data_IF_674384815013
#
_entry.id   IF_674384815013
#
_cell.length_a   1.000
_cell.length_b   1.000
_cell.length_c   1.000
_cell.angle_alpha   90.00
_cell.angle_beta   90.00
_cell.angle_gamma   90.00
#
_symmetry.space_group_name_H-M   'P 1'
#
loop_
_entity.id
_entity.type
_entity.pdbx_description
1 polymer ?
#
# COMPACT_ATOMS: atom_id res chain seq x y z
N UNK A 1 9.10 -43.65 -20.52
CA UNK A 1 8.51 -42.89 -20.87
C UNK A 1 7.64 -41.82 -20.71
N UNK A 2 6.13 -42.59 -20.08
CA UNK A 2 5.35 -42.13 -20.11
C UNK A 2 5.23 -41.30 -18.79
N UNK A 3 6.08 -41.53 -17.43
CA UNK A 3 6.44 -40.58 -16.13
C UNK A 3 6.71 -39.64 -16.47
N UNK A 4 7.55 -39.50 -17.47
CA UNK A 4 8.77 -37.92 -17.76
C UNK A 4 7.89 -36.75 -18.28
N UNK A 5 6.24 -37.51 -19.49
CA UNK A 5 5.75 -36.61 -20.11
C UNK A 5 4.60 -36.15 -18.80
N UNK A 6 4.10 -37.20 -18.07
CA UNK A 6 3.26 -36.48 -16.19
C UNK A 6 3.88 -35.89 -15.72
N UNK A 7 5.11 -35.85 -15.24
CA UNK A 7 6.09 -34.83 -14.10
C UNK A 7 6.55 -33.62 -15.21
N UNK A 8 6.52 -33.49 -16.27
CA UNK A 8 6.59 -32.35 -16.89
C UNK A 8 5.12 -31.54 -17.20
N UNK A 9 4.34 -32.56 -17.56
CA UNK A 9 3.28 -31.67 -17.35
C UNK A 9 2.25 -30.90 -16.33
N UNK A 10 2.60 -31.72 -15.30
CA UNK A 10 2.19 -31.62 -13.58
C UNK A 10 2.89 -29.95 -13.22
N UNK A 11 4.47 -29.95 -13.47
CA UNK A 11 5.29 -29.42 -13.20
C UNK A 11 4.62 -27.79 -14.25
N UNK A 12 4.45 -28.09 -15.40
CA UNK A 12 3.94 -26.87 -16.01
C UNK A 12 2.21 -26.64 -15.88
N UNK A 13 1.53 -27.34 -14.88
CA UNK A 13 0.53 -27.04 -14.40
C UNK A 13 0.60 -26.52 -13.29
N UNK A 14 1.54 -26.62 -12.10
CA UNK A 14 1.56 -26.26 -11.22
C UNK A 14 2.48 -24.91 -11.38
N UNK A 15 2.98 -24.57 -11.98
CA UNK A 15 3.83 -23.38 -12.65
C UNK A 15 3.09 -22.31 -13.04
N UNK A 16 1.86 -23.14 -13.58
CA UNK A 16 1.11 -22.28 -14.65
C UNK A 16 0.18 -21.38 -13.32
N UNK A 17 -0.40 -22.18 -12.89
CA UNK A 17 -1.53 -22.01 -11.53
C UNK A 17 -0.75 -20.96 -10.26
N UNK A 18 0.75 -21.50 -10.05
CA UNK A 18 1.85 -20.64 -9.26
C UNK A 18 1.91 -18.76 -9.81
N UNK A 19 2.58 -19.12 -11.11
CA UNK A 19 2.26 -17.66 -12.03
C UNK A 19 1.15 -16.69 -11.93
N UNK A 20 0.15 -17.56 -12.23
CA UNK A 20 -1.57 -17.24 -12.59
C UNK A 20 -2.06 -16.44 -11.13
N UNK A 21 -1.40 -17.33 -10.06
CA UNK A 21 -2.25 -17.26 -8.60
C UNK A 21 -1.31 -15.40 -8.22
N UNK A 22 -0.07 -15.02 -8.30
CA UNK A 22 1.30 -14.76 -7.69
C UNK A 22 0.91 -12.99 -9.06
N UNK A 23 0.57 -13.33 -10.24
CA UNK A 23 0.33 -12.13 -11.17
C UNK A 23 -0.87 -11.61 -11.71
N UNK A 24 -2.16 -12.50 -11.03
CA UNK A 24 -3.61 -12.45 -11.27
C UNK A 24 -3.84 -10.99 -11.04
N UNK A 25 -4.03 -11.32 -9.81
CA UNK A 25 -3.93 -9.46 -8.99
C UNK A 25 -3.37 -7.89 -9.49
N UNK A 26 -2.16 -8.51 -9.60
CA UNK A 26 -1.77 -7.40 -10.35
C UNK A 26 -1.85 -7.01 -12.07
N UNK A 27 -2.16 -7.90 -12.48
CA UNK A 27 -2.86 -8.25 -13.77
C UNK A 27 -4.60 -7.11 -14.00
N UNK A 28 -5.41 -7.74 -12.55
CA UNK A 28 -6.53 -6.97 -12.59
C UNK A 28 -6.17 -5.74 -12.08
N UNK A 29 -5.43 -5.18 -11.38
CA UNK A 29 -5.43 -3.99 -10.52
C UNK A 29 -4.73 -3.33 -12.06
N UNK A 30 -3.60 -4.04 -12.85
CA UNK A 30 -3.47 -3.04 -13.69
C UNK A 30 -4.66 -2.77 -15.00
N UNK A 31 -5.76 -3.38 -15.24
CA UNK A 31 -6.91 -3.67 -15.96
C UNK A 31 -7.78 -2.34 -15.31
N UNK A 32 -8.28 -2.65 -14.24
CA UNK A 32 -8.71 -1.56 -13.52
C UNK A 32 -8.65 0.00 -13.17
N UNK A 33 -7.20 0.16 -13.58
CA UNK A 33 -6.61 1.80 -13.80
C UNK A 33 -7.21 2.38 -14.94
N UNK A 34 -7.38 1.48 -16.01
CA UNK A 34 -8.17 2.19 -17.29
C UNK A 34 -9.24 1.68 -16.88
N UNK A 35 -10.20 1.39 -16.16
CA UNK A 35 -11.31 1.38 -16.40
C UNK A 35 -11.88 2.41 -15.64
N UNK A 36 -13.54 3.28 -16.15
CA UNK A 36 -13.93 4.32 -15.24
C UNK A 36 -15.05 4.73 -13.85
N UNK A 37 -15.06 3.36 -13.95
CA UNK A 37 -15.99 2.64 -12.16
C UNK A 37 -15.16 3.78 -11.08
N UNK A 38 -15.82 4.48 -10.05
CA UNK A 38 -14.97 4.75 -9.06
C UNK A 38 -14.71 4.41 -8.12
N UNK A 39 -14.79 2.81 -8.04
CA UNK A 39 -14.29 1.48 -7.02
C UNK A 39 -13.33 0.98 -8.50
N UNK A 40 -12.21 0.48 -7.80
CA UNK A 40 -11.54 -0.54 -8.25
C UNK A 40 -12.39 -1.88 -8.81
N UNK A 41 -12.58 -1.60 -9.79
CA UNK A 41 -13.76 -3.10 -10.64
C UNK A 41 -13.29 -3.68 -12.15
N UNK A 42 -13.13 -4.43 -12.55
CA UNK A 42 -13.04 -5.04 -13.80
C UNK A 42 -14.26 -5.63 -14.16
N UNK A 43 -15.24 -6.17 -13.62
CA UNK A 43 -16.01 -6.42 -14.20
C UNK A 43 -17.61 -5.74 -13.63
N UNK A 44 -18.31 -4.92 -14.34
CA UNK A 44 -18.30 -4.72 -15.44
C UNK A 44 -17.40 -3.76 -16.23
N UNK A 45 -16.89 -4.00 -17.30
CA UNK A 45 -16.36 -3.18 -17.91
C UNK A 45 -17.04 -1.71 -18.98
N UNK A 46 -17.13 -0.27 -18.03
CA UNK A 46 -17.52 0.85 -18.32
C UNK A 46 -17.56 1.36 -19.67
N UNK A 47 -16.37 2.13 -19.19
CA UNK A 47 -15.53 2.77 -20.10
C UNK A 47 -14.09 2.93 -20.00
N UNK A 48 -13.08 2.97 -21.27
CA UNK A 48 -11.96 3.16 -21.06
C UNK A 48 -11.18 4.80 -20.86
N UNK A 49 -10.72 4.91 -19.48
CA UNK A 49 -10.61 6.16 -19.00
C UNK A 49 -9.10 6.09 -19.02
N UNK A 50 -8.32 7.37 -18.47
CA UNK A 50 -6.92 7.41 -17.91
C UNK A 50 -7.07 8.57 -16.83
N UNK A 51 -8.25 9.45 -16.52
CA UNK A 51 -8.76 10.31 -15.41
C UNK A 51 -7.92 9.75 -14.20
N UNK A 52 -7.67 8.59 -13.48
CA UNK A 52 -6.92 8.06 -12.89
C UNK A 52 -5.49 8.75 -12.58
N UNK A 53 -5.05 8.29 -13.69
CA UNK A 53 -3.60 8.67 -14.08
C UNK A 53 -3.16 9.97 -13.56
N UNK A 54 -4.14 11.31 -14.07
CA UNK A 54 -4.12 12.55 -13.64
C UNK A 54 -4.80 12.80 -12.17
N UNK A 55 -5.59 12.11 -11.63
CA UNK A 55 -6.30 12.17 -10.23
C UNK A 55 -4.99 11.91 -9.61
N UNK A 56 -4.02 10.37 -9.80
CA UNK A 56 -2.73 10.48 -9.23
C UNK A 56 -1.59 11.51 -8.69
N UNK A 57 -1.58 11.66 -9.89
CA UNK A 57 -0.13 13.34 -10.08
C UNK A 57 -1.25 14.25 -9.35
N UNK A 58 -2.11 14.56 -9.15
CA UNK A 58 -3.13 15.53 -8.52
C UNK A 58 -3.21 15.16 -6.93
N UNK A 59 -2.89 14.21 -6.23
CA UNK A 59 -3.00 13.57 -4.94
C UNK A 59 -1.55 13.96 -4.22
N UNK A 60 -1.57 15.26 -3.46
CA UNK A 60 -0.30 15.67 -2.54
C UNK A 60 0.18 14.72 -1.83
N UNK A 61 -0.90 13.92 -0.94
CA UNK A 61 -0.85 13.25 -0.02
C UNK A 61 0.43 11.68 -1.13
N UNK A 62 -0.01 11.57 -2.03
CA UNK A 62 0.75 10.31 -2.40
C UNK A 62 1.70 10.52 -2.85
N UNK A 63 1.96 12.09 -3.84
CA UNK A 63 2.90 12.34 -3.88
C UNK A 63 4.18 12.79 -2.75
N UNK A 64 3.50 13.43 -1.75
CA UNK A 64 4.22 13.41 0.06
C UNK A 64 4.90 11.91 0.72
N UNK A 65 3.85 10.75 0.08
CA UNK A 65 4.18 9.62 0.52
C UNK A 65 5.03 8.48 -0.30
N UNK A 66 5.36 9.22 -1.31
CA UNK A 66 6.45 8.69 -2.70
C UNK A 66 7.94 9.62 -2.26
N UNK A 67 8.03 10.75 -1.74
CA UNK A 67 9.29 12.03 -1.62
C UNK A 67 9.27 10.87 -0.13
N UNK A 68 8.79 11.07 0.76
CA UNK A 68 8.65 10.74 1.95
C UNK A 68 9.58 8.96 2.18
N UNK A 69 9.14 8.12 1.24
CA UNK A 69 9.48 6.46 1.35
C UNK A 69 11.11 7.12 0.23
N UNK A 70 11.51 7.79 -0.15
CA UNK A 70 12.69 8.21 -0.66
C UNK A 70 13.27 7.92 0.07
N UNK A 71 13.13 9.30 0.96
CA UNK A 71 13.89 10.03 2.29
C UNK A 71 14.17 9.54 3.12
N UNK A 72 13.33 8.07 3.53
CA UNK A 72 13.22 7.12 5.00
C UNK A 72 14.45 6.12 4.05
N UNK A 73 13.70 5.48 2.96
CA UNK A 73 15.01 4.71 2.05
C UNK A 73 15.71 4.82 1.83
N UNK A 74 16.54 6.10 1.67
CA UNK A 74 17.92 6.45 1.50
C UNK A 74 18.45 6.67 2.80
N UNK A 75 17.87 7.18 4.29
CA UNK A 75 18.60 6.96 5.34
C UNK A 75 18.63 5.47 6.09
N UNK A 76 17.74 4.58 5.75
CA UNK A 76 17.59 3.39 5.97
C UNK A 76 18.61 2.54 4.99
N UNK A 77 18.93 3.16 3.95
CA UNK A 77 20.20 2.42 3.50
C UNK A 77 21.05 2.89 3.53
N UNK A 78 21.93 3.96 4.58
CA UNK A 78 22.84 4.51 4.56
C UNK A 78 23.30 4.03 5.72
N UNK A 79 22.41 4.05 6.97
CA UNK A 79 22.60 3.34 8.35
C UNK A 79 22.75 1.88 7.65
N UNK A 80 21.68 0.80 7.25
CA UNK A 80 22.00 -0.86 7.64
C UNK A 80 22.77 -0.98 7.02
N UNK A 81 23.24 -0.53 5.75
CA UNK A 81 24.37 -0.91 4.62
C UNK A 81 25.98 -1.02 5.87
N UNK A 82 25.96 0.39 6.40
CA UNK A 82 26.94 0.61 7.32
C UNK A 82 26.98 -0.32 8.01
N UNK A 83 26.14 -0.12 9.11
CA UNK A 83 26.10 -1.40 10.00
C UNK A 83 26.18 -2.64 9.95
N UNK A 84 25.40 -3.60 8.70
CA UNK A 84 25.83 -4.42 8.29
C UNK A 84 27.09 -4.98 7.73
N UNK A 85 27.49 -3.85 7.17
CA UNK A 85 28.78 -4.00 7.02
C UNK A 85 30.26 -4.01 8.31
N UNK A 86 29.99 -3.22 8.62
CA UNK A 86 30.79 -3.16 10.10
C UNK A 86 30.33 -4.50 10.76
N UNK A 87 29.17 -5.33 11.00
CA UNK A 87 28.88 -6.60 11.83
C UNK A 87 29.57 -7.85 10.94
N UNK A 88 29.40 -7.39 9.46
CA UNK A 88 29.95 -8.42 8.71
C UNK A 88 31.73 -8.97 9.04
N UNK A 89 32.31 -7.55 9.59
CA UNK A 89 33.67 -7.39 9.45
C UNK A 89 33.79 -7.96 10.76
N UNK A 90 33.25 -7.54 11.66
CA UNK A 90 33.53 -7.50 12.86
C UNK A 90 33.18 -9.08 13.11
N UNK A 91 32.60 -9.95 12.56
CA UNK A 91 32.33 -11.25 12.68
C UNK A 91 33.25 -12.54 12.19
N UNK A 92 33.84 -11.36 11.43
CA UNK A 92 35.70 -12.41 10.91
C UNK A 92 36.61 -12.20 12.17
N UNK A 93 36.12 -11.41 12.75
CA UNK A 93 37.83 -10.65 13.89
C UNK A 93 37.01 -11.16 15.25
N UNK A 94 36.28 -11.03 15.56
CA UNK A 94 35.63 -11.76 16.70
C UNK A 94 35.87 -13.16 16.81
N UNK A 95 36.63 -13.24 18.21
CA UNK A 95 37.05 -14.60 18.83
C UNK A 95 36.56 -15.99 18.69
N UNK A 96 36.61 -16.91 18.01
CA UNK A 96 35.59 -18.02 17.31
C UNK A 96 34.91 -18.51 18.59
N UNK A 97 34.85 -18.23 20.06
CA UNK A 97 33.81 -18.64 20.66
C UNK A 97 32.83 -17.96 21.32
N UNK A 98 33.13 -16.62 20.52
CA UNK A 98 31.72 -15.45 20.82
C UNK A 98 31.53 -15.45 19.29
N UNK A 99 31.83 -15.79 18.18
CA UNK A 99 30.80 -15.87 16.91
C UNK A 99 29.44 -16.02 16.93
N UNK A 100 28.98 -17.21 17.60
CA UNK A 100 27.89 -17.65 17.68
C UNK A 100 26.94 -17.23 18.25
N UNK A 101 27.28 -16.41 19.65
CA UNK A 101 27.21 -15.42 20.20
C UNK A 101 26.12 -14.37 19.42
N UNK A 102 27.80 -13.56 19.11
CA UNK A 102 27.39 -12.15 18.60
C UNK A 102 26.59 -12.56 17.22
N UNK A 103 26.70 -13.67 15.94
CA UNK A 103 25.78 -14.02 14.98
C UNK A 103 24.49 -13.91 15.16
N UNK A 104 23.94 -14.29 16.47
CA UNK A 104 22.79 -14.64 17.06
C UNK A 104 22.01 -13.09 17.55
N UNK A 105 22.90 -12.16 18.41
CA UNK A 105 22.14 -11.04 18.45
C UNK A 105 22.20 -10.12 17.42
N UNK A 106 23.18 -10.13 16.66
CA UNK A 106 22.59 -9.59 15.34
C UNK A 106 21.50 -9.69 14.24
N UNK A 107 21.25 -11.25 14.52
CA UNK A 107 19.98 -11.53 13.79
C UNK A 107 18.79 -11.80 14.53
N UNK A 108 19.10 -11.60 15.45
CA UNK A 108 17.53 -11.66 16.61
C UNK A 108 16.43 -10.71 15.99
N UNK A 109 16.92 -9.52 15.66
CA UNK A 109 15.62 -8.68 15.04
C UNK A 109 15.15 -8.74 13.87
N UNK A 110 15.50 -10.12 12.73
CA UNK A 110 14.73 -10.10 12.06
C UNK A 110 13.66 -11.32 12.49
N UNK A 111 14.19 -11.96 13.67
CA UNK A 111 12.66 -13.00 14.15
C UNK A 111 11.81 -12.31 15.02
N UNK A 112 11.84 -10.78 15.00
CA UNK A 112 11.42 -9.97 16.01
C UNK A 112 9.68 -9.10 15.13
N UNK A 113 8.55 -9.46 15.13
CA UNK A 113 7.55 -9.09 14.28
C UNK A 113 7.91 -7.53 14.16
N UNK A 114 7.02 -7.20 12.91
CA UNK A 114 7.44 -5.64 12.93
C UNK A 114 7.17 -4.39 13.35
N UNK A 115 5.83 -5.01 14.07
CA UNK A 115 5.08 -4.31 14.85
C UNK A 115 5.79 -4.12 16.18
N UNK A 116 6.28 -4.84 16.57
CA UNK A 116 6.76 -5.06 18.27
C UNK A 116 8.05 -4.23 17.72
N UNK A 117 8.72 -4.25 16.61
CA UNK A 117 9.74 -3.27 16.36
C UNK A 117 9.60 -1.92 16.28
N UNK A 118 8.27 -1.61 15.76
CA UNK A 118 8.10 -0.21 15.79
C UNK A 118 7.34 0.08 16.91
N UNK A 119 7.08 -0.02 18.00
CA UNK A 119 6.34 -0.14 18.90
C UNK A 119 7.48 0.51 19.87
N UNK A 120 8.14 -0.48 19.73
CA UNK A 120 9.35 -0.58 21.03
C UNK A 120 10.31 0.55 20.63
N UNK A 121 10.72 0.87 19.21
CA UNK A 121 11.79 1.90 18.76
C UNK A 121 10.89 3.16 19.47
N UNK A 122 9.76 3.63 19.17
CA UNK A 122 8.66 4.88 19.41
C UNK A 122 8.87 4.92 21.02
N UNK A 123 8.99 4.01 21.87
CA UNK A 123 8.68 3.99 23.18
C UNK A 123 10.20 3.80 23.86
N UNK A 124 11.29 3.42 23.26
CA UNK A 124 12.71 3.56 23.41
C UNK A 124 13.50 5.26 23.23
N UNK A 125 12.87 5.89 21.92
CA UNK A 125 13.27 7.02 21.87
C UNK A 125 12.63 8.08 22.56
N UNK A 126 11.32 7.80 22.99
CA UNK A 126 10.49 8.88 23.63
C UNK A 126 10.65 8.82 25.30
N UNK A 127 11.83 7.57 25.68
CA UNK A 127 12.01 7.45 26.91
C UNK A 127 13.46 8.52 26.77
N UNK A 128 14.60 8.13 26.05
CA UNK A 128 15.94 9.02 26.00
C UNK A 128 15.68 10.14 26.05
N UNK A 129 14.08 10.90 25.41
CA UNK A 129 14.03 11.79 24.85
C UNK A 129 14.06 12.73 26.11
N UNK A 130 12.96 12.11 26.98
CA UNK A 130 12.53 12.51 27.92
C UNK A 130 13.49 12.54 28.89
N UNK A 131 14.82 11.33 29.29
CA UNK A 131 15.92 11.74 30.31
C UNK A 131 16.42 12.28 29.91
N UNK A 132 16.75 13.07 28.51
CA UNK A 132 17.81 14.14 28.20
C UNK A 132 17.04 15.31 28.29
N UNK A 133 15.63 15.56 28.77
CA UNK A 133 15.23 16.79 29.09
C UNK A 133 14.49 17.27 27.78
N UNK A 134 14.86 17.14 26.61
CA UNK A 134 14.13 17.40 25.57
C UNK A 134 13.06 17.50 24.86
N UNK A 135 12.57 18.75 24.58
CA UNK A 135 11.03 18.78 24.12
C UNK A 135 10.16 17.73 23.17
N UNK A 136 9.06 18.19 23.36
CA UNK A 136 8.23 17.25 21.97
C UNK A 136 8.79 17.12 20.43
N UNK A 137 9.17 18.34 20.21
CA UNK A 137 9.50 19.07 18.92
C UNK A 137 11.07 18.79 18.85
N UNK A 138 11.58 17.17 19.67
CA UNK A 138 12.67 16.90 19.46
C UNK A 138 13.28 16.45 18.22
N UNK A 139 14.66 15.87 17.77
CA UNK A 139 14.70 14.84 16.77
C UNK A 139 14.45 13.74 17.23
N UNK A 140 14.35 13.77 18.13
CA UNK A 140 14.12 12.03 18.53
C UNK A 140 13.16 11.63 18.25
N UNK A 141 11.47 12.59 18.43
CA UNK A 141 10.66 12.11 18.06
C UNK A 141 10.25 12.32 17.13
N UNK A 142 10.96 12.85 15.80
CA UNK A 142 11.01 13.31 14.56
C UNK A 142 10.34 12.15 13.72
N UNK A 143 9.18 11.43 12.87
CA UNK A 143 8.66 10.44 12.58
C UNK A 143 9.63 9.79 11.42
N UNK A 144 10.51 10.73 10.65
CA UNK A 144 11.20 10.11 9.46
C UNK A 144 12.32 9.44 10.77
N UNK A 145 12.90 10.12 11.57
CA UNK A 145 14.20 9.23 12.53
C UNK A 145 13.77 7.73 13.35
N UNK A 146 12.83 8.30 13.56
CA UNK A 146 12.03 6.93 14.29
C UNK A 146 12.27 6.11 13.01
N UNK A 147 11.78 6.31 11.93
CA UNK A 147 11.18 5.13 11.20
C UNK A 147 12.76 4.45 10.38
N UNK A 148 13.61 5.48 10.04
CA UNK A 148 14.66 5.43 9.89
C UNK A 148 15.51 4.53 10.68
N UNK A 149 15.88 4.71 11.76
CA UNK A 149 16.12 3.76 13.04
C UNK A 149 15.62 2.77 13.06
N UNK A 150 13.72 2.42 13.18
CA UNK A 150 13.47 1.40 13.44
C UNK A 150 13.73 0.54 12.57
N UNK A 151 13.48 0.77 11.35
CA UNK A 151 13.75 -0.01 10.23
C UNK A 151 15.24 -0.80 9.90
N UNK A 152 16.41 0.23 10.31
CA UNK A 152 17.47 -0.43 10.24
C UNK A 152 17.88 -1.18 11.21
N UNK A 153 17.50 -1.49 12.20
CA UNK A 153 17.52 -1.99 13.27
C UNK A 153 17.76 -3.83 12.60
N UNK A 154 16.87 -3.82 11.77
CA UNK A 154 16.40 -5.18 11.17
C UNK A 154 16.61 -5.72 9.59
N UNK A 155 16.92 -4.48 8.65
CA UNK A 155 17.60 -4.14 7.44
C UNK A 155 19.10 -4.40 7.48
N UNK A 156 19.75 -4.12 8.81
CA UNK A 156 21.69 -4.05 9.27
C UNK A 156 21.45 -5.58 9.24
N UNK A 157 20.79 -6.45 9.45
CA UNK A 157 21.05 -7.58 9.60
C UNK A 157 20.80 -8.41 8.24
N UNK A 158 20.05 -8.13 7.80
CA UNK A 158 19.92 -8.57 6.08
C UNK A 158 21.02 -8.22 5.42
N UNK A 159 21.34 -7.20 5.41
CA UNK A 159 22.71 -6.43 4.89
C UNK A 159 23.73 -6.87 5.27
N UNK A 160 24.01 -7.63 6.44
CA UNK A 160 24.94 -8.44 7.18
C UNK A 160 25.15 -9.63 6.61
N UNK A 161 24.09 -10.43 6.44
CA UNK A 161 23.79 -11.77 5.94
C UNK A 161 24.20 -11.81 4.57
N UNK A 162 24.11 -10.93 3.44
CA UNK A 162 24.55 -10.55 2.16
C UNK A 162 26.26 -10.38 2.54
N UNK A 163 26.84 -9.60 2.99
CA UNK A 163 28.15 -9.35 3.05
C UNK A 163 29.08 -10.25 3.73
N UNK A 164 28.37 -11.02 4.46
CA UNK A 164 29.00 -12.37 5.36
C UNK A 164 29.23 -13.56 3.99
N UNK A 165 28.30 -13.61 3.04
CA UNK A 165 28.48 -14.25 1.97
C UNK A 165 29.55 -14.23 1.20
N UNK A 166 29.43 -12.83 0.79
CA UNK A 166 30.53 -12.49 -0.36
C UNK A 166 31.99 -12.55 0.76
N UNK A 167 31.97 -12.05 1.66
CA UNK A 167 33.14 -11.99 2.59
C UNK A 167 33.85 -13.42 2.75
N UNK A 168 33.17 -14.66 3.23
CA UNK A 168 33.45 -15.79 2.83
C UNK A 168 34.56 -16.65 1.68
N UNK A 169 34.44 -15.83 0.30
CA UNK A 169 35.19 -15.75 -0.64
C UNK A 169 36.18 -14.99 -0.82
N UNK A 170 36.46 -14.43 0.11
CA UNK A 170 37.95 -13.55 -0.14
C UNK A 170 39.03 -14.07 0.63
N UNK A 171 40.21 -13.96 -0.26
CA UNK A 171 41.41 -14.62 0.20
C UNK A 171 41.61 -13.49 1.06
N UNK A 172 41.91 -13.74 2.33
CA UNK A 172 43.22 -12.78 3.41
C UNK A 172 44.33 -12.98 3.26
N UNK A 173 45.16 -13.76 2.47
CA UNK A 173 46.44 -13.08 1.43
C UNK A 173 46.75 -12.02 1.08
N UNK A 174 45.08 -11.63 0.14
CA UNK A 174 45.17 -10.48 -0.75
C UNK A 174 45.36 -9.11 0.48
N UNK A 175 45.06 -9.33 1.65
CA UNK A 175 45.17 -7.91 2.49
C UNK A 175 46.38 -8.25 2.82
N UNK A 176 47.11 -9.55 3.52
CA UNK A 176 48.77 -9.38 4.08
C UNK A 176 49.28 -9.07 3.22
N UNK A 177 49.58 -9.68 1.67
CA UNK A 177 50.08 -9.46 0.49
C UNK A 177 50.64 -7.73 0.76
N UNK A 178 49.01 -6.71 0.86
CA UNK A 178 49.44 -5.63 0.91
C UNK A 178 49.74 -4.39 1.97
N UNK A 179 49.84 -5.71 3.12
CA UNK A 179 50.68 -4.87 4.73
C UNK A 179 51.65 -5.16 4.54
N UNK A 180 52.34 -6.27 3.40
CA UNK A 180 54.03 -6.61 3.45
C UNK A 180 54.38 -5.87 2.70
N UNK A 181 54.13 -5.25 1.65
CA UNK A 181 53.83 -4.23 0.96
C UNK A 181 54.50 -2.64 1.43
N UNK A 182 54.11 -2.55 3.01
CA UNK A 182 54.07 -1.25 3.46
C UNK A 182 52.81 -0.65 3.48
N UNK A 183 51.53 -1.34 3.22
CA UNK A 183 50.14 -0.71 3.22
C UNK A 183 49.80 -0.38 4.51
N UNK A 184 49.43 0.44 5.04
CA UNK A 184 48.40 0.64 6.73
C UNK A 184 47.35 -0.29 6.80
N UNK A 185 46.83 -0.70 7.67
CA UNK A 185 45.38 -1.24 7.37
C UNK A 185 44.22 -0.55 7.39
N UNK A 186 44.21 1.27 7.65
CA UNK A 186 42.77 1.47 6.73
C UNK A 186 43.43 1.52 4.54
N UNK A 187 44.66 2.00 4.40
CA UNK A 187 45.07 1.71 2.99
C UNK A 187 44.69 0.12 2.57
N UNK A 188 45.18 -1.18 3.44
CA UNK A 188 44.76 -2.01 2.76
C UNK A 188 42.69 -2.34 2.86
N UNK A 189 42.63 -2.09 3.42
CA UNK A 189 40.76 -1.91 3.63
C UNK A 189 40.24 -0.98 2.50
N UNK A 190 40.80 0.08 1.95
CA UNK A 190 40.04 1.00 1.28
C UNK A 190 40.70 0.75 0.11
N UNK A 191 41.59 -0.23 -0.03
CA UNK A 191 42.44 -0.43 -1.76
C UNK A 191 42.02 -1.72 -1.90
N UNK A 192 41.73 -2.63 -1.23
CA UNK A 192 42.01 -4.56 -1.73
C UNK A 192 40.25 -4.82 -1.25
N UNK A 193 40.43 -4.54 0.34
CA UNK A 193 38.88 -5.31 0.89
C UNK A 193 37.48 -4.55 0.24
N UNK A 194 37.66 -2.91 0.36
CA UNK A 194 36.28 -2.53 0.00
C UNK A 194 35.98 -2.59 -1.91
N UNK A 195 37.16 -2.23 -2.60
CA UNK A 195 36.79 -2.69 -3.99
C UNK A 195 36.13 -4.36 -4.03
N UNK A 196 36.81 -5.04 -3.39
CA UNK A 196 36.25 -6.62 -3.62
C UNK A 196 34.63 -6.76 -2.89
N UNK A 197 34.57 -6.27 -1.85
CA UNK A 197 33.39 -5.86 -1.17
C UNK A 197 32.18 -4.90 -2.28
N UNK A 198 32.81 -4.04 -2.84
CA UNK A 198 31.42 -3.27 -3.70
C UNK A 198 30.27 -3.73 -4.16
N UNK A 199 30.40 -4.95 -5.30
CA UNK A 199 29.33 -5.55 -6.02
C UNK A 199 28.28 -6.11 -4.82
N UNK A 200 28.78 -6.58 -3.93
CA UNK A 200 27.76 -7.00 -2.65
C UNK A 200 27.45 -5.78 -1.91
N UNK A 201 28.06 -4.90 -1.78
CA UNK A 201 28.03 -3.50 -0.60
C UNK A 201 26.55 -2.64 -1.91
N UNK A 202 26.63 -2.90 -2.80
CA UNK A 202 25.61 -2.73 -3.84
C UNK A 202 24.33 -3.57 -3.95
N UNK A 203 24.58 -4.79 -3.99
CA UNK A 203 23.40 -5.60 -3.98
C UNK A 203 22.59 -5.14 -1.96
N UNK A 204 23.39 -4.96 -1.06
CA UNK A 204 22.76 -4.82 0.27
C UNK A 204 22.27 -3.83 0.08
N UNK A 205 22.61 -2.95 -0.56
CA UNK A 205 21.73 -1.22 -0.72
C UNK A 205 20.73 -1.37 -1.36
N UNK A 206 20.57 -2.30 -2.49
CA UNK A 206 19.34 -2.58 -3.33
C UNK A 206 18.36 -2.71 -2.25
N UNK A 207 18.69 -4.01 -1.69
CA UNK A 207 17.81 -4.85 -0.77
C UNK A 207 17.28 -4.21 0.73
N UNK A 208 17.94 -3.22 0.61
CA UNK A 208 17.94 -1.92 1.99
C UNK A 208 16.78 -1.13 1.79
N UNK A 209 17.54 -0.57 0.34
CA UNK A 209 16.17 0.46 -0.12
C UNK A 209 14.88 -0.59 -0.08
N UNK A 210 14.67 -1.58 -1.31
CA UNK A 210 13.57 -2.50 -1.33
C UNK A 210 13.32 -2.66 -0.32
N UNK A 211 13.35 -3.96 0.79
CA UNK A 211 13.12 -3.69 2.19
C UNK A 211 12.60 -2.80 2.91
N UNK A 212 13.06 -1.53 2.92
CA UNK A 212 12.48 -0.06 3.51
C UNK A 212 11.30 0.63 2.82
N UNK A 213 11.42 0.60 1.47
CA UNK A 213 9.87 1.38 0.82
C UNK A 213 8.91 0.44 0.83
N UNK A 214 8.97 -0.93 0.68
CA UNK A 214 7.82 -1.90 0.89
C UNK A 214 7.38 -1.88 2.79
N UNK A 215 8.14 -1.79 3.58
CA UNK A 215 7.86 -1.70 4.69
C UNK A 215 6.98 -0.67 5.42
N UNK A 216 5.48 -1.84 5.77
CA UNK A 216 4.39 -0.75 6.45
C UNK A 216 4.57 -1.44 7.97
N UNK A 217 5.23 -2.41 8.31
CA UNK A 217 4.58 -3.50 9.87
C UNK A 217 5.39 -2.36 10.79
N UNK A 218 6.77 -2.06 10.66
CA UNK A 218 7.33 -0.97 11.47
C UNK A 218 6.88 0.33 11.21
N UNK A 219 7.00 1.36 10.16
CA UNK A 219 7.02 2.13 9.90
C UNK A 219 5.07 2.54 10.68
N UNK A 220 4.60 2.05 10.59
CA UNK A 220 2.98 1.97 10.86
C UNK A 220 2.97 2.89 12.30
N UNK A 221 4.30 2.76 13.23
CA UNK A 221 3.94 3.22 14.37
C UNK A 221 5.07 4.12 14.88
N UNK A 222 5.87 4.01 13.59
CA UNK A 222 7.23 5.56 13.72
C UNK A 222 6.84 6.58 12.83
N UNK A 223 6.00 6.11 11.39
CA UNK A 223 6.17 7.60 10.45
C UNK A 223 5.57 8.80 11.10
N UNK A 224 5.14 9.36 12.27
CA UNK A 224 4.52 10.57 12.66
C UNK A 224 4.13 11.36 12.02
N UNK A 225 4.12 12.46 11.78
CA UNK A 225 4.09 13.54 10.55
C UNK A 225 4.29 12.70 8.79
N UNK A 226 5.41 12.13 8.60
CA UNK A 226 6.15 11.88 7.73
C UNK A 226 5.32 10.68 7.31
N UNK A 227 4.35 10.06 6.94
CA UNK A 227 3.34 8.83 6.29
C UNK A 227 4.41 8.34 5.01
N UNK A 228 4.94 7.39 4.75
CA UNK A 228 4.95 6.68 3.52
C UNK A 228 4.20 6.51 2.42
N UNK A 229 4.80 5.72 1.57
CA UNK A 229 3.73 5.56 0.43
C UNK A 229 2.97 4.13 1.15
N UNK A 230 3.70 3.78 1.59
CA UNK A 230 2.60 2.11 2.04
C UNK A 230 1.70 2.44 3.31
N UNK A 231 2.20 3.91 3.81
CA UNK A 231 1.31 3.91 4.80
C UNK A 231 0.13 5.15 4.46
N UNK A 232 0.20 5.46 3.47
CA UNK A 232 -0.88 6.45 2.83
C UNK A 232 -1.94 5.83 1.81
N UNK A 233 -1.29 4.54 1.48
CA UNK A 233 -2.07 3.64 0.54
C UNK A 233 -2.55 2.29 1.50
N UNK A 234 -2.04 2.28 2.41
CA UNK A 234 -2.78 1.49 3.53
C UNK A 234 -4.03 1.97 4.80
N UNK A 235 -3.82 3.47 4.25
CA UNK A 235 -4.74 4.49 5.45
C UNK A 235 -6.57 4.43 3.60
N UNK A 236 -5.64 5.16 2.76
CA UNK A 236 -7.05 4.78 1.42
C UNK A 236 -7.58 3.72 1.52
N UNK A 237 -7.06 2.50 1.40
CA UNK A 237 -7.87 1.17 1.29
C UNK A 237 -8.62 1.04 3.37
N UNK A 238 -9.00 1.89 3.93
CA UNK A 238 -9.73 1.86 4.79
C UNK A 238 -10.93 3.17 5.08
N UNK A 239 -9.88 4.02 4.02
CA UNK A 239 -11.03 5.20 4.44
C UNK A 239 -11.66 5.54 3.04
N UNK A 240 -11.66 4.68 1.83
CA UNK A 240 -12.53 4.71 0.52
C UNK A 240 -11.31 4.29 -0.65
N UNK A 241 -11.38 3.42 -1.40
CA UNK A 241 -10.13 2.89 -3.24
C UNK A 241 -10.81 3.85 -4.08
N UNK A 242 -10.15 4.24 -4.46
CA UNK A 242 -10.95 4.35 -5.91
C UNK A 242 -9.36 4.20 -6.61
N UNK A 243 -9.47 3.80 -8.30
CA UNK A 243 -8.63 3.55 -9.30
C UNK A 243 -7.48 4.03 -9.32
N UNK A 244 -7.44 5.44 -8.84
CA UNK A 244 -6.01 6.03 -8.63
C UNK A 244 -4.54 4.79 -8.01
N UNK A 245 -5.01 4.89 -7.06
CA UNK A 245 -4.16 3.11 -6.63
C UNK A 245 -3.71 1.97 -7.88
N UNK A 246 -4.69 2.01 -8.18
CA UNK A 246 -4.60 0.94 -9.88
C UNK A 246 -3.51 1.37 -10.61
N UNK A 247 -4.19 2.77 -10.78
CA UNK A 247 -2.99 3.37 -11.54
C UNK A 247 -1.57 3.78 -10.88
N UNK A 248 -1.28 4.02 -9.78
CA UNK A 248 0.07 3.73 -9.23
C UNK A 248 0.72 2.82 -9.42
N UNK A 249 -0.50 1.05 -9.10
CA UNK A 249 0.03 -0.01 -9.29
C UNK A 249 0.36 -0.32 -10.72
N UNK A 250 -0.08 -0.13 -11.54
CA UNK A 250 0.26 -0.32 -12.93
C UNK A 250 1.28 0.69 -13.39
N UNK A 251 1.59 1.69 -13.06
CA UNK A 251 3.03 2.32 -13.03
C UNK A 251 4.06 1.70 -12.37
N UNK A 252 4.06 1.56 -11.27
CA UNK A 252 5.20 0.89 -10.49
C UNK A 252 5.26 -0.66 -11.05
N UNK A 253 4.53 -1.19 -12.23
CA UNK A 253 4.35 -2.72 -12.23
C UNK A 253 5.20 -2.35 -13.54
N UNK A 254 5.12 -1.49 -14.46
CA UNK A 254 5.54 -1.08 -15.56
C UNK A 254 7.43 -0.57 -15.29
N UNK A 255 7.39 0.24 -14.23
CA UNK A 255 8.93 0.79 -14.07
C UNK A 255 9.56 -0.85 -13.50
N UNK A 256 9.11 -1.68 -12.47
CA UNK A 256 9.68 -2.69 -12.45
C UNK A 256 10.18 -3.50 -13.47
N UNK A 257 8.81 -4.25 -14.25
CA UNK A 257 9.16 -4.59 -15.59
C UNK A 257 10.40 -3.93 -16.02
N UNK A 258 10.22 -2.47 -16.51
CA UNK A 258 10.82 -1.92 -17.46
C UNK A 258 12.53 -2.22 -16.81
N UNK A 259 12.71 -1.76 -15.76
CA UNK A 259 14.01 -2.18 -14.76
C UNK A 259 14.37 -3.46 -14.99
N UNK A 260 13.76 -4.98 -14.82
CA UNK A 260 14.21 -5.61 -14.87
C UNK A 260 14.75 -6.21 -16.06
N UNK A 261 13.86 -5.57 -17.35
CA UNK A 261 14.39 -5.97 -18.42
C UNK A 261 15.67 -5.15 -19.00
N UNK A 262 15.68 -4.00 -18.64
CA UNK A 262 16.78 -3.12 -18.71
C UNK A 262 18.04 -3.46 -17.81
N UNK A 263 18.09 -3.94 -16.78
CA UNK A 263 18.67 -4.97 -16.57
C UNK A 263 19.22 -6.21 -16.77
N UNK A 264 18.48 -6.71 -17.05
CA UNK A 264 18.56 -8.24 -17.89
C UNK A 264 19.77 -7.77 -19.62
N UNK A 265 19.10 -6.54 -20.20
CA UNK A 265 19.50 -6.40 -21.19
C UNK A 265 21.13 -5.78 -20.99
N UNK A 266 21.41 -5.40 -20.03
CA UNK A 266 22.54 -4.58 -19.38
C UNK A 266 23.63 -6.14 -19.13
N UNK A 267 23.25 -6.83 -18.57
CA UNK A 267 23.92 -7.97 -18.31
C UNK A 267 24.50 -9.09 -19.31
N UNK A 268 22.98 -8.86 -20.09
CA UNK A 268 23.43 -9.75 -21.63
C UNK A 268 24.43 -8.67 -22.65
N UNK A 269 24.25 -8.33 -22.95
CA UNK A 269 25.30 -6.78 -23.42
C UNK A 269 26.50 -7.51 -23.12
N UNK A 270 27.18 -7.06 -21.41
CA UNK A 270 27.66 -7.62 -21.01
C UNK A 270 28.65 -8.93 -21.12
N UNK A 271 27.89 -9.85 -20.73
CA UNK A 271 28.23 -10.88 -21.54
C UNK A 271 28.26 -11.57 -22.97
N UNK A 272 27.49 -10.69 -23.71
CA UNK A 272 28.03 -11.04 -25.24
C UNK A 272 29.41 -9.95 -25.95
N UNK A 273 29.86 -8.61 -24.70
CA UNK A 273 30.78 -7.98 -25.62
C UNK A 273 32.12 -9.16 -24.68
N UNK A 274 31.93 -9.78 -23.96
CA UNK A 274 32.75 -10.45 -23.09
C UNK A 274 33.22 -11.60 -23.49
N UNK A 275 32.27 -12.52 -24.58
CA UNK A 275 32.52 -13.10 -25.76
C UNK A 275 32.88 -12.84 -27.09
N UNK A 276 32.24 -12.08 -27.30
CA UNK A 276 33.00 -11.11 -28.82
C UNK A 276 34.37 -11.16 -28.53
N UNK A 277 34.73 -10.36 -27.18
CA UNK A 277 36.59 -9.81 -27.20
C UNK A 277 37.45 -11.34 -26.79
N UNK A 278 36.45 -12.51 -26.30
CA UNK A 278 37.49 -13.78 -25.93
C UNK A 278 37.58 -14.31 -27.28
N UNK A 279 36.53 -14.20 -28.27
CA UNK A 279 36.87 -14.78 -29.90
C UNK A 279 37.66 -14.10 -30.62
N UNK A 280 37.88 -12.47 -30.36
CA UNK A 280 38.42 -11.61 -31.54
C UNK A 280 39.86 -11.96 -31.66
N UNK A 281 40.22 -12.03 -32.66
CA UNK A 281 41.94 -12.05 -33.27
C UNK A 281 42.45 -10.87 -32.83
N UNK A 282 43.88 -10.98 -32.21
CA UNK A 282 44.38 -9.92 -32.30
C UNK A 282 44.44 -8.95 -33.18
N UNK A 283 44.41 -9.00 -34.78
CA UNK A 283 44.12 -7.67 -35.10
C UNK A 283 43.08 -7.23 -35.67
N UNK A 284 42.07 -8.11 -34.70
CA UNK A 284 41.05 -7.73 -35.01
C UNK A 284 40.66 -6.37 -33.58
N UNK A 285 41.46 -6.71 -32.60
CA UNK A 285 41.13 -6.01 -31.50
C UNK A 285 42.48 -4.85 -31.47
N UNK A 286 43.30 -4.81 -32.74
CA UNK A 286 44.66 -3.56 -32.64
C UNK A 286 43.27 -2.96 -34.03
N UNK A 287 43.01 -3.70 -34.86
CA UNK A 287 42.16 -2.67 -36.09
C UNK A 287 41.08 -1.34 -35.19
N UNK A 288 40.39 -2.09 -34.38
CA UNK A 288 39.21 -1.42 -33.62
C UNK A 288 37.85 -1.84 -34.71
N UNK A 289 37.97 -3.00 -35.14
CA UNK A 289 37.27 -3.24 -36.20
C UNK A 289 35.91 -4.11 -35.82
N UNK A 290 35.61 -4.02 -33.83
CA UNK A 290 34.89 -4.89 -33.61
C UNK A 290 33.90 -4.84 -33.47
N UNK A 291 32.68 -4.83 -34.36
CA UNK A 291 31.16 -4.66 -34.37
C UNK A 291 30.77 -5.90 -33.06
N UNK A 292 30.43 -4.38 -31.83
CA UNK A 292 29.40 -5.07 -30.89
C UNK A 292 28.13 -5.09 -31.33
N UNK A 293 27.29 -6.35 -30.76
CA UNK A 293 25.90 -6.17 -31.47
C UNK A 293 25.22 -5.19 -30.60
N UNK A 294 24.30 -4.85 -31.56
CA UNK A 294 23.17 -3.22 -30.83
C UNK A 294 22.31 -3.37 -29.67
N UNK A 295 22.05 -2.55 -28.85
CA UNK A 295 20.93 -2.66 -27.96
C UNK A 295 20.00 -3.40 -27.66
N UNK A 296 19.49 -3.51 -29.10
CA UNK A 296 17.87 -4.09 -29.44
C UNK A 296 18.48 -5.72 -30.00
N UNK A 297 18.89 -5.93 -30.80
CA UNK A 297 19.61 -7.04 -31.49
C UNK A 297 19.04 -8.19 -31.53
N UNK A 298 18.77 -8.92 -30.01
CA UNK A 298 18.77 -10.10 -29.55
C UNK A 298 17.33 -9.98 -28.60
N UNK A 299 16.59 -9.25 -28.52
CA UNK A 299 16.01 -9.09 -26.93
C UNK A 299 14.10 -9.48 -27.16
N UNK A 300 14.03 -10.41 -27.23
CA UNK A 300 12.29 -10.59 -27.76
C UNK A 300 11.55 -10.08 -26.66
N UNK A 301 11.85 -9.49 -25.31
CA UNK A 301 11.69 -8.83 -24.49
C UNK A 301 11.62 -7.72 -24.11
N UNK A 302 12.85 -7.43 -25.11
CA UNK A 302 12.81 -5.72 -25.11
C UNK A 302 12.12 -5.33 -26.17
N UNK A 303 11.91 -6.12 -27.51
CA UNK A 303 11.08 -6.15 -28.59
C UNK A 303 9.16 -5.96 -27.98
N UNK A 304 8.88 -7.45 -26.91
CA UNK A 304 7.68 -7.46 -26.26
C UNK A 304 7.71 -5.71 -25.84
N UNK A 305 8.39 -5.25 -24.70
CA UNK A 305 8.18 -3.69 -24.20
C UNK A 305 7.98 -2.46 -25.01
N UNK A 306 8.76 -2.37 -26.20
CA UNK A 306 8.74 -1.25 -27.14
C UNK A 306 6.86 -1.47 -27.80
N UNK A 307 6.70 -2.64 -28.06
CA UNK A 307 5.23 -3.15 -28.73
C UNK A 307 4.33 -3.03 -27.82
N UNK A 308 4.57 -3.11 -26.18
CA UNK A 308 3.42 -2.92 -25.39
C UNK A 308 3.56 -1.52 -25.35
N UNK A 309 4.40 -0.77 -25.26
CA UNK A 309 4.72 0.65 -24.91
C UNK A 309 4.23 1.72 -26.42
N UNK A 310 4.48 0.88 -27.65
CA UNK A 310 3.82 1.33 -28.26
C UNK A 310 2.36 1.10 -29.30
N UNK A 311 1.90 -0.12 -28.64
CA UNK A 311 0.12 -0.72 -28.50
C UNK A 311 -0.30 0.78 -26.94
N UNK A 312 0.52 1.03 -26.23
CA UNK A 312 -0.28 1.68 -25.37
C UNK A 312 -0.42 3.34 -25.82
N UNK A 313 0.79 3.82 -26.43
CA UNK A 313 0.61 5.16 -27.14
C UNK A 313 -0.23 5.17 -28.17
N UNK A 314 -0.13 4.06 -29.01
CA UNK A 314 -1.42 4.10 -30.12
C UNK A 314 -2.92 3.75 -29.58
N UNK A 315 -2.66 3.35 -28.39
CA UNK A 315 -4.28 3.35 -27.45
C UNK A 315 -4.59 4.87 -27.18
N UNK A 316 -3.27 5.83 -26.82
CA UNK A 316 -3.43 7.02 -26.67
C UNK A 316 -3.84 7.76 -27.88
N UNK A 317 -3.16 7.15 -28.73
CA UNK A 317 -3.76 8.11 -30.01
C UNK A 317 -4.68 7.79 -30.62
N UNK A 318 -5.70 6.63 -30.20
CA UNK A 318 -7.44 6.29 -30.73
C UNK A 318 -7.76 6.93 -29.95
N UNK A 319 -7.45 8.10 -28.94
CA UNK A 319 -8.18 9.26 -28.60
C UNK A 319 -8.59 10.55 -29.64
N UNK A 320 -8.37 10.62 -31.01
CA UNK A 320 -9.05 11.26 -31.64
C UNK A 320 -10.73 10.48 -32.01
N UNK A 321 -11.31 9.32 -31.92
CA UNK A 321 -12.36 8.92 -32.17
C UNK A 321 -13.04 8.54 -30.91
N UNK A 322 -12.31 8.38 -30.03
CA UNK A 322 -12.78 8.14 -28.36
C UNK A 322 -12.68 8.89 -27.59
N UNK A 323 -13.90 9.87 -27.15
CA UNK A 323 -13.88 10.96 -25.79
C UNK A 323 -14.28 9.76 -24.56
N UNK A 324 -13.70 9.85 -23.86
CA UNK A 324 -13.66 8.83 -22.34
C UNK A 324 -15.24 10.16 -21.93
N UNK A 325 -15.22 11.22 -21.98
CA UNK A 325 -16.49 11.93 -21.06
C UNK A 325 -17.64 11.66 -21.66
N UNK A 326 -17.63 10.94 -23.34
CA UNK A 326 -18.97 10.61 -23.95
C UNK A 326 -19.50 9.25 -23.50
N UNK A 327 -18.58 8.99 -23.26
CA UNK A 327 -18.80 6.97 -22.93
C UNK A 327 -19.21 7.20 -21.09
N UNK A 328 -18.69 8.12 -20.72
CA UNK A 328 -18.86 7.98 -19.09
C UNK A 328 -20.55 8.67 -18.87
N UNK A 329 -20.32 9.98 -19.86
CA UNK A 329 -22.04 10.44 -19.82
C UNK A 329 -22.92 9.39 -20.25
N UNK A 330 -23.02 8.59 -21.17
CA UNK A 330 -23.74 7.23 -21.63
C UNK A 330 -24.11 6.36 -20.35
N UNK A 331 -23.21 5.59 -20.28
CA UNK A 331 -23.38 5.15 -18.82
C UNK A 331 -23.87 5.15 -17.98
N UNK A 332 -23.63 6.58 -17.43
CA UNK A 332 -24.23 7.70 -16.14
C UNK A 332 -25.65 7.51 -16.19
N UNK A 333 -26.33 7.66 -17.74
CA UNK A 333 -27.37 7.90 -18.90
C UNK A 333 -28.03 6.52 -18.35
N UNK A 334 -27.58 5.58 -18.67
CA UNK A 334 -28.28 4.25 -18.84
C UNK A 334 -27.77 3.65 -17.07
N UNK A 335 -27.49 3.85 -16.28
CA UNK A 335 -27.42 3.20 -14.70
C UNK A 335 -28.23 4.36 -14.07
N UNK A 336 -29.09 5.42 -14.33
CA UNK A 336 -30.24 6.60 -14.01
C UNK A 336 -31.56 5.55 -14.35
N UNK A 337 -31.72 5.43 -15.97
CA UNK A 337 -32.84 4.59 -16.47
C UNK A 337 -33.01 3.18 -15.91
N UNK A 338 -31.98 2.12 -15.48
CA UNK A 338 -32.18 1.12 -14.77
C UNK A 338 -32.65 1.43 -13.21
N UNK A 339 -32.08 2.25 -12.86
CA UNK A 339 -32.31 2.52 -11.62
C UNK A 339 -33.79 2.77 -11.18
N UNK A 340 -34.22 4.04 -12.36
CA UNK A 340 -36.02 4.53 -12.36
C UNK A 340 -36.36 3.14 -12.38
N UNK A 341 -36.69 2.56 -13.48
CA UNK A 341 -36.77 0.78 -13.71
C UNK A 341 -36.99 -0.25 -12.55
N UNK A 342 -35.79 -0.45 -12.15
CA UNK A 342 -35.96 -0.85 -10.83
C UNK A 342 -36.76 -0.52 -9.71
N UNK A 343 -36.97 1.14 -9.35
CA UNK A 343 -37.38 1.61 -8.41
C UNK A 343 -38.95 1.64 -8.90
N UNK A 344 -39.41 1.58 -9.97
CA UNK A 344 -41.26 1.42 -10.55
C UNK A 344 -40.85 0.17 -10.39
N UNK A 345 -40.31 -1.00 -10.55
CA UNK A 345 -40.45 -2.46 -10.40
C UNK A 345 -40.61 -2.90 -8.78
N UNK A 346 -40.28 -2.43 -7.77
CA UNK A 346 -39.86 -2.00 -6.47
C UNK A 346 -41.82 -1.18 -6.14
N UNK A 347 -42.38 -0.63 -6.40
CA UNK A 347 -43.12 0.11 -6.19
C UNK A 347 -44.37 -0.97 -6.47
N UNK A 348 -44.24 -1.27 -7.95
CA UNK A 348 -45.92 -2.34 -8.40
C UNK A 348 -45.90 -3.28 -7.48
N UNK A 349 -44.43 -4.33 -7.22
CA UNK A 349 -44.66 -5.14 -6.31
C UNK A 349 -45.12 -4.64 -4.37
N UNK A 350 -44.74 -3.53 -4.33
CA UNK A 350 -45.17 -3.24 -3.09
C UNK A 350 -46.84 -3.18 -3.14
N UNK A 351 -47.49 -2.81 -4.16
CA UNK A 351 -48.89 -2.18 -4.73
C UNK A 351 -49.53 -3.87 -4.90
N UNK A 352 -49.16 -4.51 -5.42
CA UNK A 352 -49.72 -6.02 -5.13
C UNK A 352 -49.48 -6.70 -3.90
N UNK A 353 -48.72 -6.70 -3.07
CA UNK A 353 -48.58 -7.10 -1.70
C UNK A 353 -49.51 -6.52 -0.98
N UNK A 354 -49.85 -5.07 -0.89
CA UNK A 354 -50.82 -4.67 -0.22
C UNK A 354 -52.19 -5.09 -0.55
N UNK A 355 -52.14 -5.53 -2.06
CA UNK A 355 -53.97 -5.72 -2.60
C UNK A 355 -54.10 -7.20 -1.98
N UNK A 356 -52.73 -7.77 -2.41
CA UNK A 356 -52.71 -9.56 -1.19
C UNK A 356 -52.97 -9.27 -0.03
N UNK A 357 -52.61 -8.75 0.74
CA UNK A 357 -52.56 -7.78 2.29
C UNK A 357 -54.15 -8.03 2.54
N UNK A 358 -54.78 -6.72 1.97
CA UNK A 358 -56.16 -6.51 1.56
C UNK A 358 -57.08 -7.49 1.81
N UNK A 359 -56.77 -8.06 0.58
CA UNK A 359 -57.55 -9.56 -0.25
C UNK A 359 -57.21 -10.57 1.36
N UNK A 360 -56.59 -10.93 1.50
CA UNK A 360 -55.85 -12.14 2.60
C UNK A 360 -56.47 -11.76 4.38
N UNK A 361 -56.91 -10.11 4.90
CA UNK A 361 -57.76 -9.43 5.81
C UNK A 361 -59.45 -9.71 5.05
N UNK A 362 -59.39 -9.25 4.07
CA UNK A 362 -60.98 -9.61 3.62
C UNK A 362 -61.24 -10.83 3.78
N UNK A 363 -60.63 -11.77 3.55
CA UNK A 363 -61.07 -13.29 3.89
C UNK A 363 -60.79 -13.87 5.26
N UNK A 364 -60.33 -13.37 6.03
CA UNK A 364 -60.31 -13.48 7.70
C UNK A 364 -61.07 -12.37 8.40
N UNK A 365 -62.26 -12.19 7.78
CA UNK A 365 -63.56 -11.79 8.95
C UNK A 365 -63.61 -12.50 10.50
N UNK A 366 -63.38 -11.62 11.41
CA UNK A 366 -63.85 -12.51 12.86
C UNK A 366 -64.89 -12.01 13.14
N UNK A 367 -66.16 -13.70 13.58
CA UNK A 367 -67.05 -13.28 14.26
C UNK A 367 -66.89 -12.22 15.34
N UNK A 368 -67.71 -11.52 15.52
CA UNK A 368 -68.28 -10.66 16.60
C UNK A 368 -67.71 -11.36 18.14
N UNK A 369 -67.57 -10.50 19.05
CA UNK A 369 -67.30 -9.41 19.97
C UNK A 369 -67.28 -7.93 20.80
N UNK A 370 -67.83 -7.50 21.57
CA UNK A 370 -68.13 -5.76 21.74
C UNK A 370 -67.04 -5.76 22.56
N UNK A 371 -66.39 -4.23 22.83
CA UNK A 371 -65.21 -3.52 23.63
C UNK A 371 -65.17 -3.88 25.11
N UNK A 372 -64.54 -5.19 25.60
CA UNK A 372 -64.27 -4.30 27.13
C UNK A 372 -63.02 -3.31 27.46
N UNK A 373 -63.33 -2.34 28.12
CA UNK A 373 -62.39 -1.20 28.58
C UNK A 373 -61.36 -2.13 29.54
N UNK A 374 -60.46 -1.74 29.13
CA UNK A 374 -59.05 -2.09 29.68
C UNK A 374 -58.00 -0.91 29.88
N UNK A 375 -57.58 -0.29 30.57
CA UNK A 375 -56.96 0.69 30.62
C UNK A 375 -55.07 0.09 31.22
N UNK A 376 -54.05 1.47 30.48
CA UNK A 376 -52.80 1.13 30.95
C UNK A 376 -52.38 0.57 29.76
N UNK A 377 -51.71 1.72 28.66
CA UNK A 377 -50.24 1.28 28.47
C UNK A 377 -49.82 2.21 28.35
N UNK A 378 -48.63 2.76 29.13
CA UNK A 378 -47.71 3.85 29.59
C UNK A 378 -46.63 3.33 28.79
N UNK A 379 -46.14 3.83 27.88
CA UNK A 379 -45.11 3.82 26.78
C UNK A 379 -45.15 5.19 26.29
N UNK A 380 -44.02 5.69 26.82
CA UNK A 380 -43.64 7.34 26.32
C UNK A 380 -43.43 7.68 24.83
N UNK A 381 -43.72 6.49 23.93
CA UNK A 381 -43.79 6.93 22.04
C UNK A 381 -45.20 6.87 21.77
N UNK A 382 -45.40 7.79 21.85
CA UNK A 382 -47.19 8.22 21.58
C UNK A 382 -47.21 7.58 19.98
N UNK A 383 -48.06 7.70 19.83
CA UNK A 383 -48.39 6.88 18.34
C UNK A 383 -47.60 7.22 16.55
N UNK A 384 -46.16 6.86 16.80
CA UNK A 384 -45.29 7.05 15.65
C UNK A 384 -45.42 5.84 14.80
N UNK A 385 -46.04 4.66 15.17
CA UNK A 385 -46.48 3.40 14.34
C UNK A 385 -47.96 3.54 13.85
N UNK A 386 -48.75 4.48 14.07
CA UNK A 386 -50.21 4.35 13.73
C UNK A 386 -49.87 4.35 12.27
N UNK A 387 -50.90 3.20 11.40
CA UNK A 387 -50.64 2.99 9.95
C UNK A 387 -50.74 4.09 8.97
N UNK A 388 -51.68 5.37 9.59
CA UNK A 388 -51.96 6.61 8.95
C UNK A 388 -50.87 7.57 9.10
N UNK A 389 -49.90 7.51 9.73
CA UNK A 389 -48.78 8.81 9.74
C UNK A 389 -48.18 8.88 8.51
N UNK A 390 -47.85 8.46 7.51
CA UNK A 390 -47.99 8.89 6.01
C UNK A 390 -48.17 8.56 5.10
N UNK A 391 -49.90 9.01 4.96
CA UNK A 391 -50.98 9.46 4.08
C UNK A 391 -50.56 10.79 4.08
N UNK A 392 -49.91 11.95 3.32
CA UNK A 392 -49.86 12.97 3.21
C UNK A 392 -49.35 13.52 1.98
N UNK A 393 -50.02 13.64 0.89
CA UNK A 393 -49.58 14.66 -0.32
C UNK A 393 -50.37 15.71 0.02
N UNK A 394 -49.83 16.71 -0.28
CA UNK A 394 -50.24 18.33 0.45
C UNK A 394 -49.74 19.02 0.46
N UNK A 395 -49.42 20.37 -0.26
CA UNK A 395 -49.13 21.21 -0.76
C UNK A 395 -49.32 22.17 0.42
N UNK A 396 -47.81 23.30 0.92
CA UNK A 396 -47.62 24.18 1.87
C UNK A 396 -48.60 24.83 1.59
N UNK A 397 -48.98 25.95 2.31
CA UNK A 397 -48.85 27.03 2.91
C UNK A 397 -49.50 27.41 4.30
N UNK A 398 -49.19 28.76 4.77
CA UNK A 398 -48.73 28.90 6.08
C UNK A 398 -49.46 29.60 7.18
N UNK A 399 -49.73 29.06 8.43
CA UNK A 399 -50.38 29.76 9.60
C UNK A 399 -49.75 29.52 10.97
N UNK A 400 -49.27 31.04 11.76
CA UNK A 400 -49.38 31.30 12.59
C UNK A 400 -48.99 30.17 14.20
N UNK A 401 -48.26 31.21 14.73
CA UNK A 401 -47.56 30.90 16.06
C UNK A 401 -48.93 30.50 17.13
N UNK A 402 -48.60 29.43 17.45
CA UNK A 402 -49.69 28.66 18.84
C UNK A 402 -48.80 28.57 20.42
N UNK A 403 -48.41 29.23 21.29
CA UNK A 403 -47.53 28.99 22.84
C UNK A 403 -47.60 27.28 22.92
N UNK A 404 -46.20 26.56 23.25
CA UNK A 404 -46.48 25.06 23.45
C UNK A 404 -46.91 24.83 24.74
N UNK A 405 -48.16 24.40 25.03
CA UNK A 405 -48.62 23.95 26.38
C UNK A 405 -47.67 22.42 26.82
N UNK A 406 -47.73 22.55 28.09
CA UNK A 406 -46.41 21.88 28.25
C UNK A 406 -46.72 20.32 27.88
N UNK A 407 -45.42 19.86 28.10
CA UNK A 407 -45.12 18.42 27.08
C UNK A 407 -44.21 17.40 28.06
N UNK A 408 -45.49 16.86 28.72
CA UNK A 408 -45.21 15.56 29.81
C UNK A 408 -44.31 14.40 29.18
N UNK A 409 -43.51 14.62 28.30
CA UNK A 409 -42.70 13.57 27.81
C UNK A 409 -41.78 12.46 28.56
N UNK A 410 -41.73 11.07 28.72
CA UNK A 410 -40.93 10.84 29.68
C UNK A 410 -39.05 10.67 29.91
N UNK A 411 -39.16 11.54 28.46
CA UNK A 411 -37.36 12.18 28.61
C UNK A 411 -37.23 13.52 29.11
N UNK A 412 -37.73 14.42 30.32
CA UNK A 412 -37.87 15.53 30.52
C UNK A 412 -36.46 16.13 30.34
N UNK A 413 -36.80 17.39 29.78
CA UNK A 413 -36.05 18.63 29.20
C UNK A 413 -34.60 18.71 29.16
N UNK A 414 -34.07 17.69 28.22
CA UNK A 414 -32.31 16.99 28.40
C UNK A 414 -32.17 17.91 27.30
N UNK A 415 -32.52 18.33 26.49
CA UNK A 415 -31.76 19.34 25.31
C UNK A 415 -32.78 20.75 25.18
N UNK A 416 -32.82 21.22 26.53
CA UNK A 416 -33.80 22.86 27.01
C UNK A 416 -32.29 23.64 26.42
N UNK A 417 -31.98 24.46 25.59
CA UNK A 417 -31.38 25.08 25.66
C UNK A 417 -30.74 25.92 26.32
N UNK A 418 -31.62 26.49 27.57
CA UNK A 418 -31.47 27.21 28.46
C UNK A 418 -31.16 26.89 29.62
N UNK A 419 -30.78 25.28 29.64
CA UNK A 419 -30.67 24.94 30.94
C UNK A 419 -28.95 25.30 31.86
N UNK A 420 -28.39 26.37 31.10
CA UNK A 420 -27.33 26.65 31.78
C UNK A 420 -26.64 28.00 31.74
N UNK A 421 -27.92 29.22 31.83
CA UNK A 421 -27.82 30.27 32.62
C UNK A 421 -28.20 30.53 33.87
N UNK A 422 -27.43 30.60 34.99
CA UNK A 422 -27.85 31.34 36.27
C UNK A 422 -27.25 30.65 37.10
N UNK A 423 -26.08 31.00 37.66
CA UNK A 423 -25.42 32.11 38.90
C UNK A 423 -26.04 31.42 40.41
N UNK A 424 -25.03 30.55 41.27
CA UNK A 424 -24.01 32.01 41.52
C UNK A 424 -24.63 32.25 43.40
N UNK A 425 -23.67 31.68 44.54
CA UNK A 425 -23.37 32.59 45.87
C UNK A 425 -24.58 31.65 46.78
N UNK A 426 -23.52 31.50 47.44
CA UNK A 426 -23.25 31.90 49.02
C UNK A 426 -24.15 31.09 50.08
N UNK A 427 -23.33 31.20 51.27
CA UNK A 427 -23.60 30.73 52.99
C UNK A 427 -23.95 29.57 53.77
N UNK A 428 -23.12 29.08 53.81
CA UNK A 428 -23.35 29.04 56.09
C UNK A 428 -23.04 27.33 56.51
N UNK A 429 -22.02 27.60 57.07
CA UNK A 429 -21.70 26.66 58.77
C UNK A 429 -22.10 25.23 58.80
N UNK A 430 -21.11 25.00 59.44
CA UNK A 430 -21.89 23.96 60.40
C UNK A 430 -20.83 22.52 60.80
N UNK A 431 -19.36 23.10 61.47
CA UNK A 431 -19.03 22.14 62.59
C UNK A 431 -17.59 21.27 62.22
#
# INVERSE_FOLDING_TARGET
>A
MKNFTFMRLSLWVYLAIFFAYLLGPLVIMSATAFNSPSFPRMTPWECLTFEWFSALFQDERILNGIWNSILVGAGTVVLSVAMGLAGALMLTQIWPKLRATYYTVIIAPILIPGVVLGISTLVFWDRINRMLGLGADSFLSNGLFLTIIGQSTFIASYCMLVLVARLQRYDIALTEAALDLGATHAQAFRKVLLPFMRPAIASAAVLAFLASFENYNTTTFTFGEYPTLTIELAQKVRYGITPAISALAFIIVVLTVFAALFNEASIRRKQLVAEARKKATVEELESGKLQLPGFLSSNAAAVALVVVACATVAVVGTATVYSPQQCIANVQEQKRLETEERIKELRRQRELRRQQQLEEQGEAAPSQTAPSTGSGNNSGFGGVFAPDSLSGDGEAEPEAEQEPQGNSSGFGNVFDPNALSGDGGDSGSGN
#
